data_IF_000033584388
#
_entry.id   IF_000033584388
#
_cell.length_a   1.000
_cell.length_b   1.000
_cell.length_c   1.000
_cell.angle_alpha   90.00
_cell.angle_beta   90.00
_cell.angle_gamma   90.00
#
_symmetry.space_group_name_H-M   'P 1'
#
loop_
_entity.id
_entity.type
_entity.pdbx_description
1 polymer ?
#
# COMPACT_ATOMS: atom_id res chain seq x y z
N UNK A 1 -39.95 1.23 40.68
CA UNK A 1 -38.85 1.45 41.26
C UNK A 1 -37.73 1.34 39.46
N UNK A 2 -37.27 2.36 38.75
CA UNK A 2 -36.84 2.75 37.08
C UNK A 2 -35.05 1.48 37.57
N UNK A 3 -35.10 0.13 36.40
CA UNK A 3 -34.00 -0.02 35.93
C UNK A 3 -32.82 1.19 35.81
N UNK A 4 -31.72 0.56 36.53
CA UNK A 4 -30.78 1.11 36.41
C UNK A 4 -29.50 0.84 35.07
N UNK A 5 -29.79 1.94 34.05
CA UNK A 5 -28.25 1.46 33.20
C UNK A 5 -27.11 1.35 33.31
N UNK A 6 -26.57 0.26 33.08
CA UNK A 6 -25.02 0.67 33.70
C UNK A 6 -24.14 0.95 31.91
N UNK A 7 -24.39 1.94 32.25
CA UNK A 7 -23.05 2.75 30.86
C UNK A 7 -21.83 2.22 31.60
N UNK A 8 -21.58 0.99 31.50
CA UNK A 8 -19.73 0.26 32.08
C UNK A 8 -19.83 -0.79 31.14
N UNK A 9 -19.94 -0.65 29.76
CA UNK A 9 -19.74 -1.68 28.55
C UNK A 9 -18.28 -0.59 28.80
N UNK A 10 -17.45 -0.82 29.31
CA UNK A 10 -15.85 -1.04 28.62
C UNK A 10 -16.02 -1.73 27.59
N UNK A 11 -16.14 -1.37 26.18
CA UNK A 11 -16.08 -1.81 24.82
C UNK A 11 -14.24 -2.27 25.15
N UNK A 12 -13.92 -3.41 25.83
CA UNK A 12 -12.95 -3.75 25.38
C UNK A 12 -12.86 -3.95 23.80
N UNK A 13 -12.23 -3.04 23.36
CA UNK A 13 -11.57 -3.04 22.02
C UNK A 13 -10.74 -3.76 21.80
N UNK A 14 -11.10 -5.38 21.93
CA UNK A 14 -10.90 -6.64 21.53
C UNK A 14 -10.34 -6.54 19.91
N UNK A 15 -9.21 -5.70 19.64
CA UNK A 15 -8.59 -5.94 18.33
C UNK A 15 -8.76 -6.67 17.70
N UNK A 16 -10.07 -6.64 16.57
CA UNK A 16 -10.69 -7.46 15.69
C UNK A 16 -9.69 -8.53 15.46
N UNK A 17 -9.61 -9.55 15.33
CA UNK A 17 -8.47 -10.90 15.39
C UNK A 17 -8.36 -11.00 13.76
N UNK A 18 -9.17 -10.36 13.19
CA UNK A 18 -9.26 -10.43 11.34
C UNK A 18 -8.60 -9.09 10.87
N UNK A 19 -8.14 -8.04 11.90
CA UNK A 19 -7.53 -6.86 11.15
C UNK A 19 -5.86 -7.05 11.17
N UNK A 20 -5.50 -7.96 10.97
CA UNK A 20 -3.85 -8.18 10.67
C UNK A 20 -3.84 -7.17 9.68
N UNK A 21 -3.43 -6.06 9.62
CA UNK A 21 -2.63 -4.92 8.90
C UNK A 21 -1.45 -5.62 8.32
N UNK A 22 -1.51 -6.99 7.56
CA UNK A 22 -0.11 -7.72 6.71
C UNK A 22 0.42 -7.08 5.72
N UNK A 23 1.26 -6.67 4.86
CA UNK A 23 0.97 -6.51 3.77
C UNK A 23 0.71 -7.91 2.87
N UNK A 24 -0.33 -7.30 1.97
CA UNK A 24 -1.15 -8.32 1.11
C UNK A 24 -0.18 -8.75 -0.25
N UNK A 25 -0.03 -9.80 -0.24
CA UNK A 25 0.36 -10.34 -1.86
C UNK A 25 0.59 -9.52 -2.68
N UNK A 26 -0.69 -8.65 -3.09
CA UNK A 26 -0.93 -7.74 -4.26
C UNK A 26 -0.51 -6.84 -4.12
N UNK A 27 0.41 -6.35 -2.79
CA UNK A 27 1.01 -5.15 -2.17
C UNK A 27 2.75 -5.28 -2.43
N UNK A 28 3.18 -6.21 -2.20
CA UNK A 28 3.97 -6.82 -2.52
C UNK A 28 4.49 -6.99 -4.20
N UNK A 29 3.59 -7.21 -4.46
CA UNK A 29 3.41 -7.36 -6.30
C UNK A 29 3.53 -6.32 -6.90
N UNK A 30 2.39 -5.08 -6.47
CA UNK A 30 2.95 -3.47 -6.90
C UNK A 30 3.93 -3.12 -6.36
N UNK A 31 4.91 -3.16 -5.59
CA UNK A 31 6.62 -3.36 -5.05
C UNK A 31 7.28 -3.87 -6.27
N UNK A 32 7.37 -4.99 -6.65
CA UNK A 32 8.12 -5.36 -7.47
C UNK A 32 7.95 -4.95 -9.17
N UNK A 33 6.55 -4.88 -9.58
CA UNK A 33 6.28 -4.08 -10.54
C UNK A 33 6.72 -2.52 -10.64
N UNK A 34 6.21 -1.96 -9.87
CA UNK A 34 7.12 -0.48 -9.34
C UNK A 34 8.91 -0.62 -9.62
N UNK A 35 9.22 -1.80 -9.19
CA UNK A 35 10.64 -1.68 -9.25
C UNK A 35 11.21 -2.13 -10.54
N UNK A 36 10.52 -3.05 -11.68
CA UNK A 36 10.30 -3.46 -12.74
C UNK A 36 10.92 -2.65 -13.65
N UNK A 37 9.24 -1.97 -13.86
CA UNK A 37 9.32 -0.51 -14.61
C UNK A 37 10.04 0.38 -14.11
N UNK A 38 10.58 0.58 -13.54
CA UNK A 38 11.29 2.05 -13.11
C UNK A 38 13.56 1.03 -13.80
N UNK A 39 13.49 0.05 -13.40
CA UNK A 39 14.29 -0.68 -13.94
C UNK A 39 14.35 -0.45 -15.77
N UNK A 40 13.28 -0.73 -16.29
CA UNK A 40 13.26 -0.80 -17.41
C UNK A 40 13.54 0.85 -18.26
N UNK A 41 12.70 1.77 -17.49
CA UNK A 41 12.85 3.14 -17.95
C UNK A 41 14.27 3.66 -17.83
N UNK A 42 15.41 3.08 -16.63
CA UNK A 42 16.39 3.54 -17.16
C UNK A 42 17.43 3.21 -18.10
N UNK A 43 16.92 1.88 -18.23
CA UNK A 43 17.50 0.72 -19.17
C UNK A 43 17.02 1.39 -20.63
N UNK A 44 15.77 1.96 -21.14
CA UNK A 44 15.44 2.17 -22.36
C UNK A 44 15.86 3.86 -22.02
N UNK A 45 16.16 4.23 -21.23
CA UNK A 45 16.59 5.96 -21.25
C UNK A 45 18.04 5.92 -21.84
N UNK A 46 19.21 4.85 -21.26
CA UNK A 46 20.22 4.41 -21.74
C UNK A 46 20.36 3.94 -22.74
N UNK A 47 19.62 3.13 -23.26
CA UNK A 47 19.79 2.63 -24.56
C UNK A 47 19.13 3.79 -26.11
N UNK A 48 18.84 4.76 -25.29
CA UNK A 48 18.34 5.82 -26.36
C UNK A 48 16.72 6.41 -27.09
N UNK A 49 15.74 5.07 -26.18
CA UNK A 49 14.59 4.71 -26.74
C UNK A 49 13.87 5.69 -26.13
N UNK A 50 13.86 7.02 -25.81
CA UNK A 50 13.24 7.81 -25.61
C UNK A 50 11.40 7.66 -25.46
N UNK A 51 11.29 7.09 -26.53
CA UNK A 51 9.66 7.17 -26.75
C UNK A 51 9.07 6.08 -25.56
N UNK A 52 9.85 5.40 -25.34
CA UNK A 52 9.18 4.03 -24.33
C UNK A 52 9.10 4.91 -22.91
N UNK A 53 10.15 5.76 -22.56
CA UNK A 53 10.36 6.42 -21.07
C UNK A 53 9.25 6.52 -20.57
N UNK A 54 8.48 7.48 -21.60
CA UNK A 54 7.09 8.37 -20.30
C UNK A 54 6.39 7.17 -19.91
N UNK A 55 5.97 5.87 -21.00
CA UNK A 55 4.91 5.00 -20.29
C UNK A 55 5.85 4.32 -19.31
N UNK A 56 6.82 3.81 -19.08
CA UNK A 56 7.34 3.11 -18.30
C UNK A 56 7.77 4.02 -17.31
N UNK A 57 8.04 5.24 -17.04
CA UNK A 57 8.25 6.23 -16.07
C UNK A 57 6.72 6.26 -15.53
N UNK A 58 5.95 6.45 -16.35
CA UNK A 58 4.10 6.74 -15.65
C UNK A 58 3.81 5.22 -15.28
N UNK A 59 4.14 4.21 -15.37
CA UNK A 59 3.57 3.04 -14.98
C UNK A 59 4.67 2.88 -13.46
N UNK A 60 5.82 3.27 -13.62
CA UNK A 60 7.00 3.19 -12.37
C UNK A 60 6.18 3.70 -11.01
N UNK A 61 6.10 5.39 -11.53
CA UNK A 61 4.97 6.59 -10.67
C UNK A 61 3.57 5.99 -10.24
N UNK A 62 2.83 5.18 -11.32
CA UNK A 62 1.51 4.72 -10.84
C UNK A 62 1.55 3.51 -9.50
N UNK A 63 2.27 2.27 -9.92
CA UNK A 63 2.58 1.24 -9.09
C UNK A 63 3.67 1.92 -7.61
N UNK A 64 4.42 3.29 -7.86
CA UNK A 64 5.21 3.73 -6.32
C UNK A 64 4.03 4.03 -5.81
N UNK A 65 3.19 5.27 -6.16
CA UNK A 65 1.84 5.71 -5.59
C UNK A 65 1.53 4.96 -4.74
N UNK A 66 1.09 3.69 -5.51
CA UNK A 66 -0.24 2.47 -4.80
C UNK A 66 0.83 1.79 -3.39
N UNK A 67 2.20 1.46 -3.99
CA UNK A 67 2.80 1.15 -2.75
C UNK A 67 3.05 1.96 -1.40
N UNK A 68 3.60 2.87 -2.28
CA UNK A 68 4.09 4.14 -0.60
C UNK A 68 2.47 4.38 0.22
N UNK A 69 1.69 3.99 -1.12
CA UNK A 69 0.11 4.77 -0.30
C UNK A 69 -0.72 3.56 1.29
N UNK A 70 -0.14 2.30 0.38
CA UNK A 70 -0.24 1.09 1.57
C UNK A 70 0.63 1.15 2.45
N UNK A 71 2.26 1.26 2.28
CA UNK A 71 3.02 1.38 3.08
C UNK A 71 2.68 2.08 4.12
N UNK A 72 2.30 3.07 4.20
CA UNK A 72 1.93 4.56 4.94
C UNK A 72 0.59 4.15 5.81
N UNK A 73 -0.53 3.17 4.99
CA UNK A 73 -1.20 3.02 5.71
C UNK A 73 -1.37 1.75 6.90
N UNK A 74 -0.42 1.18 6.65
CA UNK A 74 0.00 -0.27 7.00
C UNK A 74 0.72 -0.03 8.24
N UNK A 75 1.94 1.29 8.31
CA UNK A 75 2.11 2.16 9.50
C UNK A 75 1.57 2.36 10.26
N UNK A 76 0.28 3.36 9.84
CA UNK A 76 -0.16 4.16 10.63
C UNK A 76 -1.56 3.03 11.29
N UNK A 77 -1.72 1.99 10.82
CA UNK A 77 -2.49 0.79 11.26
C UNK A 77 -2.02 0.13 12.85
N UNK A 78 -0.39 0.09 13.20
CA UNK A 78 0.24 0.20 14.72
C UNK A 78 0.02 1.06 15.33
#
# INVERSE_FOLDING_TARGET
RTPKFNVSKKDEFSGNHYDKKSLSIVNIAEGILMSVFAFTAINRLIFGDFGMVPFHGMLAIGYGVIFFSTLKEVRQGK
#
